data_IF_681820765606
#
_entry.id   IF_681820765606
#
_cell.length_a   1.000
_cell.length_b   1.000
_cell.length_c   1.000
_cell.angle_alpha   90.00
_cell.angle_beta   90.00
_cell.angle_gamma   90.00
#
_symmetry.space_group_name_H-M   'P 1'
#
loop_
_entity.id
_entity.type
_entity.pdbx_description
1 polymer ?
#
# COMPACT_ATOMS: atom_id res chain seq x y z
N UNK A 1 -18.74 -5.54 -14.18
CA UNK A 1 -18.05 -5.56 -13.02
C UNK A 1 -19.28 -6.53 -11.83
N UNK A 2 -19.17 -7.58 -11.13
CA UNK A 2 -20.01 -8.00 -10.13
C UNK A 2 -20.11 -6.70 -8.81
N UNK A 3 -21.10 -6.38 -8.47
CA UNK A 3 -20.69 -5.82 -6.62
C UNK A 3 -19.88 -6.25 -6.03
N UNK A 4 -19.85 -7.58 -5.65
CA UNK A 4 -18.84 -8.41 -5.21
C UNK A 4 -17.22 -8.11 -5.43
N UNK A 5 -16.94 -7.95 -7.08
CA UNK A 5 -15.86 -7.63 -7.02
C UNK A 5 -15.60 -6.55 -7.08
N UNK A 6 -16.71 -5.14 -6.74
CA UNK A 6 -16.73 -4.08 -7.10
C UNK A 6 -15.67 -3.73 -5.06
N UNK A 7 -16.73 -4.65 -4.04
CA UNK A 7 -16.41 -4.38 -2.97
C UNK A 7 -14.90 -5.19 -2.39
N UNK A 8 -14.65 -5.86 -3.72
CA UNK A 8 -13.44 -7.23 -2.71
C UNK A 8 -12.27 -6.09 -3.45
N UNK A 9 -12.37 -5.15 -4.60
CA UNK A 9 -11.02 -4.45 -5.13
C UNK A 9 -11.34 -2.74 -3.92
N UNK A 10 -12.31 -2.06 -3.65
CA UNK A 10 -12.08 -1.51 -2.56
C UNK A 10 -11.32 -2.30 -0.62
N UNK A 11 -11.90 -3.25 -0.88
CA UNK A 11 -11.45 -3.74 0.86
C UNK A 11 -9.74 -4.08 0.43
N UNK A 12 -9.30 -4.53 -0.82
CA UNK A 12 -8.01 -5.05 -1.14
C UNK A 12 -7.14 -3.74 -0.94
N UNK A 13 -7.38 -2.36 -1.75
CA UNK A 13 -7.32 -1.27 -1.88
C UNK A 13 -6.96 -0.37 -0.17
N UNK A 14 -7.99 -0.46 0.55
CA UNK A 14 -8.21 -0.17 1.63
C UNK A 14 -6.99 -0.74 2.66
N UNK A 15 -6.56 -1.95 2.79
CA UNK A 15 -5.60 -2.94 3.63
C UNK A 15 -4.49 -2.87 3.00
N UNK A 16 -4.23 -2.40 1.98
CA UNK A 16 -2.34 -2.10 1.03
C UNK A 16 -1.95 -0.53 1.49
N UNK A 17 -3.35 -0.01 1.42
CA UNK A 17 -2.84 1.66 1.51
C UNK A 17 -3.03 2.56 3.21
N UNK A 18 -3.29 1.46 3.86
CA UNK A 18 -3.49 1.99 5.41
C UNK A 18 -2.43 2.42 5.91
N UNK A 19 -1.36 1.29 5.67
CA UNK A 19 0.53 2.23 6.05
C UNK A 19 0.96 3.57 5.69
N UNK A 20 0.98 3.11 4.06
CA UNK A 20 0.96 4.67 3.08
C UNK A 20 0.34 6.06 3.99
N UNK A 21 -0.93 5.94 4.79
CA UNK A 21 -1.29 6.98 5.23
C UNK A 21 -0.64 8.00 6.34
N UNK A 22 0.25 7.10 6.78
CA UNK A 22 1.09 7.48 7.65
C UNK A 22 2.81 8.62 6.77
N UNK A 23 2.75 7.45 5.62
CA UNK A 23 4.17 8.14 5.21
C UNK A 23 3.89 9.57 4.31
N UNK A 24 2.04 9.47 3.76
CA UNK A 24 1.22 10.49 3.19
C UNK A 24 1.18 11.36 4.22
N UNK A 25 1.03 11.48 5.41
CA UNK A 25 0.57 12.60 6.64
C UNK A 25 2.08 13.33 6.52
N UNK A 26 3.26 12.47 6.98
CA UNK A 26 4.60 13.13 7.18
C UNK A 26 4.81 14.08 5.79
N UNK A 27 4.49 13.32 4.63
CA UNK A 27 5.20 14.12 3.28
C UNK A 27 4.19 15.71 3.18
N UNK A 28 2.71 15.39 3.61
CA UNK A 28 1.99 16.63 3.75
C UNK A 28 2.54 18.14 4.26
N UNK A 29 2.77 17.50 6.11
CA UNK A 29 3.49 18.42 6.58
C UNK A 29 4.48 18.52 6.29
N UNK A 30 5.53 18.23 5.42
CA UNK A 30 6.86 18.52 5.14
C UNK A 30 6.93 19.20 3.76
N UNK A 31 5.70 19.14 3.09
CA UNK A 31 5.27 20.02 2.03
C UNK A 31 5.27 21.69 2.05
N UNK A 32 6.35 22.44 1.80
CA UNK A 32 5.92 24.25 2.06
C UNK A 32 5.44 24.95 1.30
N UNK A 33 4.96 24.37 -0.74
CA UNK A 33 4.95 25.00 -1.49
C UNK A 33 3.86 24.42 -2.14
N UNK A 34 3.67 24.76 -3.69
CA UNK A 34 2.18 24.12 -3.88
C UNK A 34 3.22 22.97 -5.21
N UNK A 35 4.21 23.46 -5.62
CA UNK A 35 4.71 22.36 -6.23
C UNK A 35 5.27 20.70 -5.65
N UNK A 36 5.49 20.80 -4.55
CA UNK A 36 6.04 20.12 -3.57
C UNK A 36 4.53 19.40 -3.36
N UNK A 37 3.64 19.54 -3.21
CA UNK A 37 2.20 18.84 -2.88
C UNK A 37 1.49 18.38 -4.60
N UNK A 38 1.78 18.69 -5.49
CA UNK A 38 1.70 18.45 -6.81
C UNK A 38 3.02 17.21 -6.67
N UNK A 39 4.33 17.34 -6.45
CA UNK A 39 5.00 15.87 -6.40
C UNK A 39 4.50 15.17 -5.57
N UNK A 40 4.23 15.63 -4.36
CA UNK A 40 3.03 14.30 -3.54
C UNK A 40 1.77 13.20 -4.07
N UNK A 41 1.29 13.87 -4.97
CA UNK A 41 0.08 13.70 -5.53
C UNK A 41 1.15 12.73 -7.05
N UNK A 42 1.65 13.45 -7.81
CA UNK A 42 2.15 12.46 -8.79
C UNK A 42 2.99 11.39 -8.62
N UNK A 43 4.14 11.46 -7.61
CA UNK A 43 4.59 10.73 -7.09
C UNK A 43 3.95 9.12 -6.44
N UNK A 44 2.96 9.93 -5.85
CA UNK A 44 1.88 8.78 -5.17
C UNK A 44 1.18 7.65 -6.38
N UNK A 45 0.60 8.57 -7.33
CA UNK A 45 0.11 7.97 -8.55
C UNK A 45 0.99 7.05 -9.36
N UNK A 46 1.78 7.55 -9.54
CA UNK A 46 3.06 6.70 -9.98
C UNK A 46 3.69 5.52 -9.64
N UNK A 47 3.95 5.74 -8.42
CA UNK A 47 3.95 4.68 -7.06
C UNK A 47 3.78 3.59 -7.12
N UNK A 48 2.21 3.70 -7.01
CA UNK A 48 1.28 2.77 -6.52
C UNK A 48 0.83 2.25 -8.01
N UNK A 49 0.39 3.09 -9.06
CA UNK A 49 0.69 2.58 -10.54
C UNK A 49 1.97 1.54 -11.60
N UNK A 50 3.26 1.72 -10.58
CA UNK A 50 3.90 0.58 -10.79
C UNK A 50 3.97 -0.67 -9.81
N UNK A 51 3.60 0.04 -9.00
CA UNK A 51 2.92 -1.30 -8.07
C UNK A 51 2.20 -2.25 -8.94
N UNK A 52 0.99 -1.98 -8.97
CA UNK A 52 0.00 -2.50 -10.14
C UNK A 52 0.96 -3.09 -11.15
N UNK A 53 1.57 -2.30 -11.90
CA UNK A 53 2.13 -2.81 -12.96
C UNK A 53 3.28 -4.04 -12.85
N UNK A 54 3.70 -3.89 -11.52
CA UNK A 54 4.60 -5.36 -11.57
C UNK A 54 4.05 -6.29 -11.09
N UNK A 55 2.77 -6.23 -10.43
CA UNK A 55 1.85 -7.26 -10.10
C UNK A 55 1.14 -7.54 -10.66
N UNK A 56 0.56 -7.10 -11.89
CA UNK A 56 -0.12 -7.09 -12.96
C UNK A 56 0.27 -8.68 -14.02
N UNK A 57 2.08 -7.61 -14.48
CA UNK A 57 3.25 -8.89 -14.84
C UNK A 57 3.55 -9.83 -14.48
N UNK A 58 3.72 -10.00 -12.89
CA UNK A 58 4.39 -11.08 -12.15
C UNK A 58 3.08 -12.32 -12.34
N UNK A 59 1.25 -11.77 -11.92
CA UNK A 59 0.34 -12.25 -11.67
C UNK A 59 0.12 -13.35 -13.36
N UNK A 60 0.77 -12.40 -14.69
CA UNK A 60 0.22 -13.42 -15.68
C UNK A 60 1.68 -14.02 -16.01
N UNK A 61 2.68 -13.76 -15.26
CA UNK A 61 3.78 -14.92 -15.51
C UNK A 61 3.84 -16.12 -14.45
N UNK A 62 3.20 -16.03 -13.36
CA UNK A 62 2.11 -17.33 -12.75
C UNK A 62 1.65 -17.95 -13.21
N UNK A 63 0.79 -17.36 -13.75
CA UNK A 63 -0.23 -18.26 -14.46
C UNK A 63 -0.06 -19.09 -15.89
N UNK A 64 1.23 -18.75 -16.46
CA UNK A 64 1.90 -19.79 -17.22
C UNK A 64 2.59 -20.63 -16.41
N UNK A 65 2.30 -21.13 -15.19
CA UNK A 65 3.59 -21.78 -14.90
C UNK A 65 2.67 -23.00 -14.03
N UNK A 66 1.59 -23.19 -14.33
CA UNK A 66 0.47 -24.27 -13.31
C UNK A 66 0.30 -23.58 -12.39
N UNK A 67 0.00 -22.34 -12.30
CA UNK A 67 -0.02 -21.65 -10.24
C UNK A 67 -1.09 -22.05 -9.56
N UNK A 68 -1.93 -22.93 -9.38
CA UNK A 68 -2.95 -23.10 -8.36
C UNK A 68 -2.50 -23.23 -7.04
N UNK A 69 -1.63 -24.31 -7.47
CA UNK A 69 -0.54 -24.26 -6.75
C UNK A 69 0.31 -23.07 -5.64
N UNK A 70 1.00 -21.91 -6.81
CA UNK A 70 1.92 -21.17 -6.33
C UNK A 70 1.24 -20.02 -5.66
N UNK A 71 -0.06 -19.14 -6.30
CA UNK A 71 -1.34 -18.76 -5.34
C UNK A 71 -1.39 -18.77 -4.39
N UNK A 72 -1.43 -20.28 -3.68
CA UNK A 72 -1.63 -20.63 -2.36
C UNK A 72 -0.28 -20.39 -1.47
N UNK A 73 0.96 -20.60 -1.75
CA UNK A 73 2.32 -20.46 -1.08
C UNK A 73 2.55 -18.63 -1.35
N UNK A 74 1.95 -17.97 -1.80
CA UNK A 74 2.00 -16.30 -1.99
C UNK A 74 1.43 -16.15 -0.95
N UNK A 75 0.40 -16.48 -0.14
CA UNK A 75 -0.35 -16.47 1.03
C UNK A 75 1.67 -15.82 2.13
N UNK A 76 2.09 -16.99 2.07
CA UNK A 76 3.09 -16.90 3.18
C UNK A 76 4.23 -15.53 3.28
N UNK A 77 4.22 -14.64 1.91
CA UNK A 77 4.98 -13.55 1.84
C UNK A 77 4.23 -12.08 2.87
N UNK A 78 2.83 -12.29 3.30
CA UNK A 78 2.39 -11.22 3.54
C UNK A 78 2.16 -11.81 5.05
N UNK A 79 2.01 -13.09 5.25
CA UNK A 79 2.12 -13.83 6.43
C UNK A 79 3.49 -13.54 7.32
N UNK A 80 4.27 -13.77 6.59
CA UNK A 80 5.93 -13.16 7.10
C UNK A 80 6.07 -12.10 7.39
N UNK A 81 5.79 -11.13 6.20
CA UNK A 81 5.77 -9.69 6.91
C UNK A 81 5.47 -9.32 7.85
N UNK A 82 4.34 -9.39 7.80
CA UNK A 82 3.14 -9.40 9.56
C UNK A 82 3.93 -10.08 10.43
N UNK A 83 4.41 -11.16 10.39
CA UNK A 83 5.27 -11.83 12.09
C UNK A 83 6.37 -11.22 12.10
N UNK A 84 7.32 -10.73 10.75
CA UNK A 84 8.02 -10.09 11.14
C UNK A 84 8.48 -8.23 11.72
N UNK A 85 7.12 -7.62 11.14
CA UNK A 85 6.54 -6.39 11.74
C UNK A 85 6.28 -6.19 13.04
N UNK A 86 5.26 -7.46 13.66
CA UNK A 86 5.00 -7.73 14.87
C UNK A 86 6.53 -8.00 15.82
N UNK A 87 7.11 -8.54 15.33
CA UNK A 87 8.86 -9.15 16.18
C UNK A 87 9.55 -7.55 16.24
N UNK A 88 9.86 -7.15 14.93
CA UNK A 88 10.14 -5.78 15.23
C UNK A 88 9.60 -4.59 16.27
N UNK A 89 8.19 -4.74 16.38
CA UNK A 89 7.04 -3.91 17.61
C UNK A 89 7.32 -4.07 18.53
N UNK A 90 7.72 -5.65 18.66
CA UNK A 90 7.63 -6.47 20.23
C UNK A 90 8.96 -6.00 20.97
N UNK A 91 9.94 -6.29 20.11
CA UNK A 91 11.31 -6.11 20.61
C UNK A 91 11.46 -4.47 20.25
N UNK A 92 10.75 -3.16 20.71
CA UNK A 92 10.70 -2.01 20.68
C UNK A 92 12.07 -1.59 19.53
N UNK A 93 12.02 -2.15 18.52
CA UNK A 93 12.81 -1.61 17.65
C UNK A 93 12.26 -0.93 16.55
N UNK A 94 11.20 0.07 17.24
CA UNK A 94 10.58 1.39 16.92
C UNK A 94 11.25 2.48 16.19
N UNK A 95 11.93 2.04 14.85
CA UNK A 95 12.59 2.64 13.87
C UNK A 95 11.53 3.56 13.81
N UNK A 96 11.48 5.12 14.10
CA UNK A 96 10.79 5.93 13.63
C UNK A 96 10.98 5.45 11.64
N UNK A 97 9.61 5.16 11.02
CA UNK A 97 9.87 5.19 9.86
C UNK A 97 10.49 6.08 9.33
N UNK A 98 11.83 4.98 8.49
CA UNK A 98 12.39 6.12 8.09
C UNK A 98 12.21 7.54 8.05
N UNK A 99 12.46 8.34 8.34
CA UNK A 99 11.92 9.68 7.91
C UNK A 99 13.20 9.72 7.24
N UNK A 100 13.44 9.61 6.01
CA UNK A 100 14.74 10.49 5.54
C UNK A 100 14.56 11.81 6.04
N UNK A 101 15.65 12.54 6.13
CA UNK A 101 15.75 14.14 6.64
C UNK A 101 14.62 14.78 5.70
N UNK A 102 13.94 14.43 5.40
CA UNK A 102 12.52 15.38 5.30
C UNK A 102 12.50 17.25 4.65
N UNK A 103 13.40 17.27 5.79
CA UNK A 103 13.55 18.39 5.87
C UNK A 103 13.82 19.58 4.71
N UNK A 104 14.59 18.25 3.40
CA UNK A 104 15.42 19.26 2.31
C UNK A 104 14.24 19.27 1.33
N UNK A 105 13.76 18.72 0.74
CA UNK A 105 12.51 18.68 -0.41
C UNK A 105 11.83 17.72 -0.58
N UNK A 106 10.62 17.50 -0.44
CA UNK A 106 10.07 16.83 -0.86
C UNK A 106 9.73 16.92 -2.77
N UNK A 107 10.39 15.88 -3.47
CA UNK A 107 10.93 16.25 -4.71
C UNK A 107 9.91 14.27 -5.03
N UNK A 108 9.51 14.67 -6.26
CA UNK A 108 8.50 13.12 -7.05
C UNK A 108 9.30 12.14 -7.48
N UNK A 109 10.68 11.83 -7.23
CA UNK A 109 11.42 10.97 -7.33
C UNK A 109 11.74 10.75 -5.77
N UNK A 110 11.63 11.34 -4.50
CA UNK A 110 11.63 10.87 -3.17
C UNK A 110 9.81 10.19 -3.15
N UNK A 111 8.98 10.62 -3.49
CA UNK A 111 7.81 9.85 -3.15
C UNK A 111 7.50 8.80 -3.64
N UNK A 112 8.07 8.41 -4.70
CA UNK A 112 8.04 7.44 -5.70
C UNK A 112 8.69 6.42 -5.01
N UNK A 113 9.93 6.71 -4.90
CA UNK A 113 10.67 5.83 -4.49
C UNK A 113 10.04 5.26 -3.15
N UNK A 114 9.96 6.09 -1.85
CA UNK A 114 9.09 5.65 -0.89
C UNK A 114 8.31 5.01 -0.77
N UNK A 115 6.69 5.32 -1.94
CA UNK A 115 5.80 4.42 -1.86
C UNK A 115 6.01 3.04 -2.62
N UNK A 116 7.10 2.67 -3.55
CA UNK A 116 7.84 1.23 -4.06
C UNK A 116 8.22 0.77 -2.74
N UNK A 117 9.58 1.59 -2.11
CA UNK A 117 9.62 0.94 -1.35
C UNK A 117 9.50 0.43 0.03
N UNK A 118 7.85 1.22 0.40
CA UNK A 118 7.46 0.52 1.24
C UNK A 118 6.00 -0.70 0.44
N UNK A 119 6.35 -0.71 -0.97
CA UNK A 119 5.11 -1.36 -1.58
C UNK A 119 4.73 -2.81 -1.40
N UNK A 120 5.94 -3.40 -0.56
CA UNK A 120 6.11 -5.06 -0.32
C UNK A 120 4.68 -5.07 -0.18
N UNK A 121 4.13 -4.79 0.63
CA UNK A 121 2.81 -5.65 1.41
C UNK A 121 1.96 -5.49 0.12
N UNK A 122 1.75 -4.02 -0.34
CA UNK A 122 0.75 -3.85 -2.07
C UNK A 122 1.18 -5.47 -2.60
N UNK A 123 2.42 -5.57 -3.50
CA UNK A 123 2.76 -6.70 -4.24
C UNK A 123 2.49 -8.09 -3.74
N UNK A 124 2.69 -7.99 -2.14
CA UNK A 124 1.99 -9.21 -1.83
C UNK A 124 0.77 -10.14 -1.64
N UNK A 125 -0.71 -9.18 -1.97
CA UNK A 125 -1.76 -8.81 -2.06
C UNK A 125 -1.97 -8.72 -3.50
N UNK A 126 -1.71 -7.34 -4.56
CA UNK A 126 -2.13 -7.57 -5.26
C UNK A 126 -1.45 -8.89 -6.56
N UNK A 127 -0.92 -9.61 -6.13
CA UNK A 127 -0.02 -10.42 -7.05
C UNK A 127 -1.27 -11.64 -7.03
N UNK A 128 -1.67 -12.03 -5.61
CA UNK A 128 -2.63 -13.48 -5.85
C UNK A 128 -4.14 -12.74 -5.80
N UNK A 129 -4.41 -11.43 -5.89
CA UNK A 129 -5.34 -10.72 -6.30
C UNK A 129 -5.32 -10.98 -7.76
N UNK A 130 -4.72 -10.10 -8.43
CA UNK A 130 -4.87 -10.41 -9.71
C UNK A 130 -4.60 -11.43 -10.95
N UNK A 131 -4.05 -12.63 -10.38
CA UNK A 131 -4.00 -13.78 -10.95
C UNK A 131 -5.62 -14.34 -11.02
N UNK A 132 -6.06 -13.99 -9.89
CA UNK A 132 -7.82 -14.28 -10.21
C UNK A 132 -9.06 -13.48 -11.28
N UNK A 133 -8.32 -12.11 -11.73
CA UNK A 133 -9.10 -11.11 -12.52
C UNK A 133 -8.79 -11.86 -14.17
N UNK A 134 -9.93 -11.39 -14.79
CA UNK A 134 -9.64 -11.33 -16.03
C UNK A 134 -9.49 -10.31 -16.70
N UNK A 135 -9.01 -10.27 -17.93
CA UNK A 135 -8.21 -8.76 -18.31
C UNK A 135 -9.04 -7.44 -18.26
N UNK A 136 -10.75 -7.86 -18.53
CA UNK A 136 -12.00 -7.20 -18.53
C UNK A 136 -11.78 -6.29 -17.12
N UNK A 137 -12.17 -7.42 -15.87
CA UNK A 137 -12.12 -7.20 -15.02
C UNK A 137 -10.96 -6.29 -13.93
N UNK A 138 -9.60 -6.34 -14.65
CA UNK A 138 -8.70 -5.57 -13.93
C UNK A 138 -8.78 -4.68 -14.38
N UNK A 139 -9.37 -4.28 -15.51
CA UNK A 139 -9.43 -2.40 -16.22
C UNK A 139 -10.57 -1.40 -15.58
N UNK A 140 -11.22 -2.49 -14.44
CA UNK A 140 -11.98 -2.20 -14.15
C UNK A 140 -11.71 -1.88 -12.40
N UNK A 141 -10.98 -2.73 -11.92
CA UNK A 141 -10.30 -3.08 -10.75
C UNK A 141 -9.38 -1.64 -11.01
N UNK A 142 -8.54 -1.30 -11.90
CA UNK A 142 -7.81 -0.03 -11.96
C UNK A 142 -8.11 1.22 -12.25
N UNK A 143 -9.36 1.39 -12.65
CA UNK A 143 -10.37 2.39 -12.55
C UNK A 143 -10.76 2.86 -11.15
N UNK A 144 -11.25 1.89 -10.50
CA UNK A 144 -11.26 2.20 -8.64
C UNK A 144 -10.47 2.63 -8.05
N UNK A 145 -8.73 1.56 -8.03
CA UNK A 145 -7.90 2.21 -7.79
C UNK A 145 -7.22 3.28 -7.54
N UNK A 146 -7.33 4.19 -9.19
CA UNK A 146 -7.27 5.51 -9.33
C UNK A 146 -8.08 6.26 -8.88
N UNK A 147 -9.26 5.82 -8.71
CA UNK A 147 -10.15 7.17 -7.97
C UNK A 147 -9.93 6.80 -6.14
N UNK A 148 -9.80 5.57 -5.47
CA UNK A 148 -9.31 5.22 -4.39
C UNK A 148 -7.66 6.45 -4.17
N UNK A 149 -6.98 6.25 -4.97
CA UNK A 149 -5.78 6.86 -4.62
C UNK A 149 -6.34 8.31 -4.94
N UNK A 150 -6.81 8.84 -5.42
CA UNK A 150 -6.86 10.52 -5.19
C UNK A 150 -8.36 10.58 -3.90
N UNK A 151 -9.05 9.92 -3.24
CA UNK A 151 -9.50 10.09 -2.52
C UNK A 151 -8.62 9.73 -0.92
N UNK A 152 -7.69 8.71 -1.18
CA UNK A 152 -6.84 8.87 -0.36
C UNK A 152 -5.50 9.85 -0.02
N UNK A 153 -5.29 10.32 -1.35
CA UNK A 153 -4.60 11.64 -1.30
C UNK A 153 -5.51 12.49 -0.63
N UNK A 154 -6.70 12.99 -0.81
CA UNK A 154 -7.56 13.76 0.06
C UNK A 154 -7.94 13.80 0.99
N UNK A 155 -7.68 12.57 1.86
CA UNK A 155 -8.07 11.99 3.23
C UNK A 155 -6.66 12.52 4.35
N UNK A 156 -5.55 11.80 3.43
CA UNK A 156 -4.07 12.42 3.84
C UNK A 156 -4.27 13.23 4.56
N UNK A 157 -4.45 14.35 3.33
CA UNK A 157 -4.62 16.08 3.05
C UNK A 157 -4.70 16.74 4.07
N UNK A 158 -6.06 15.63 4.63
CA UNK A 158 -7.15 16.43 5.94
C UNK A 158 -6.58 16.16 6.96
N UNK A 159 -6.51 14.92 6.82
CA UNK A 159 -5.91 14.22 8.19
C UNK A 159 -4.67 15.11 8.84
N UNK A 160 -3.82 15.46 7.57
CA UNK A 160 -2.44 16.24 8.52
C UNK A 160 -2.77 17.54 8.40
N UNK A 161 -3.93 17.99 8.32
CA UNK A 161 -4.42 19.26 9.26
C UNK A 161 -4.73 19.13 10.51
N UNK A 162 -5.15 18.31 10.97
CA UNK A 162 -4.98 17.98 12.18
C UNK A 162 -4.43 17.12 13.31
N UNK A 163 -3.65 17.90 14.30
CA UNK A 163 -2.60 17.57 15.16
C UNK A 163 -3.07 16.22 16.20
N UNK A 164 -4.45 16.18 16.19
CA UNK A 164 -4.78 15.02 16.80
C UNK A 164 -4.97 13.63 16.56
N UNK A 165 -4.64 13.45 15.29
CA UNK A 165 -4.86 12.27 14.22
C UNK A 165 -3.47 12.20 13.65
N UNK A 166 -2.29 13.09 13.66
CA UNK A 166 -1.17 13.20 13.80
C UNK A 166 -0.75 11.92 14.63
N UNK A 167 -1.08 12.08 15.90
CA UNK A 167 -0.41 11.54 17.22
C UNK A 167 -1.12 10.26 17.37
N UNK A 168 -2.54 10.12 16.48
CA UNK A 168 -3.60 8.50 16.79
C UNK A 168 -2.54 7.45 15.57
N UNK A 169 -2.20 7.88 14.49
CA UNK A 169 -1.68 7.09 13.22
C UNK A 169 0.03 6.82 13.90
N UNK A 170 0.62 8.08 14.56
CA UNK A 170 2.09 7.36 15.10
C UNK A 170 2.19 6.19 16.08
N UNK A 171 0.89 6.34 16.98
CA UNK A 171 1.10 5.40 18.15
C UNK A 171 -0.02 4.46 17.66
N UNK A 172 -0.52 3.95 16.79
CA UNK A 172 -1.72 2.92 16.35
C UNK A 172 -1.17 2.20 14.96
N UNK A 173 -0.65 3.21 14.11
CA UNK A 173 -0.01 2.29 13.06
C UNK A 173 0.57 1.50 12.89
N UNK A 174 1.79 1.68 13.89
CA UNK A 174 2.78 0.57 14.01
C UNK A 174 2.63 -0.88 14.34
N UNK A 175 1.77 -1.22 15.07
CA UNK A 175 1.04 -2.52 15.30
C UNK A 175 0.10 -3.22 14.48
N UNK A 176 -0.94 -2.53 13.88
CA UNK A 176 -1.93 -2.29 13.10
C UNK A 176 -1.30 -3.00 11.87
N UNK A 177 -0.63 -2.70 10.85
CA UNK A 177 -0.03 -3.26 10.08
C UNK A 177 0.18 -4.58 9.81
N UNK A 178 1.20 -5.02 10.70
CA UNK A 178 1.22 -6.28 11.03
C UNK A 178 0.15 -7.01 11.39
N UNK A 179 -0.76 -6.77 12.49
CA UNK A 179 -1.60 -7.78 12.15
C UNK A 179 -2.46 -8.20 11.16
N UNK A 180 -2.64 -7.06 10.05
CA UNK A 180 -3.49 -7.41 8.95
C UNK A 180 -2.61 -7.67 7.88
N UNK A 181 -1.25 -7.50 7.85
CA UNK A 181 -0.96 -8.74 7.07
C UNK A 181 -0.83 -10.24 7.36
N UNK A 182 -0.73 -10.36 8.65
CA UNK A 182 -1.14 -11.78 9.62
C UNK A 182 -2.41 -12.37 9.16
N UNK A 183 -3.54 -11.82 9.21
CA UNK A 183 -4.94 -11.72 9.00
C UNK A 183 -4.58 -12.24 7.37
N UNK A 184 -4.64 -11.71 6.52
CA UNK A 184 -4.09 -11.50 5.01
C UNK A 184 -3.65 -12.69 4.48
N UNK A 185 -2.25 -12.78 5.08
CA UNK A 185 -1.43 -14.57 4.49
C UNK A 185 -2.29 -15.53 4.93
N UNK A 186 -2.70 -15.31 5.87
CA UNK A 186 -4.08 -16.53 6.81
C UNK A 186 -4.71 -16.92 5.64
N UNK A 187 -5.66 -16.08 5.26
CA UNK A 187 -6.90 -15.52 4.30
C UNK A 187 -6.48 -16.27 2.97
N UNK A 188 -5.12 -15.84 2.83
CA UNK A 188 -4.81 -16.49 1.12
C UNK A 188 -4.45 -18.13 1.44
N UNK A 189 -3.64 -18.36 2.39
CA UNK A 189 -3.19 -19.92 2.71
C UNK A 189 -4.59 -21.05 3.10
N UNK A 190 -5.68 -20.30 3.77
CA UNK A 190 -7.09 -20.86 3.97
C UNK A 190 -7.60 -21.27 2.76
#
# INVERSE_FOLDING_TARGET
MSVTAILTAIGVFFVTDTDDLVVLLLLWLAAKNRQQRQQIIAGQYLGILSLIAIAWLVSRGVLHYDAAHLTHWLGLVPLTLGLVGLWQWWRGRHGPIATPRLAQSVSLPLVWSMTIGNGGDNLSIYIPYFTKLSPATFGGVLVIFLVLIGIWLGVSYYLARSHTTTRFFERFGTWLSPLLFITIGLLILL
#
